data_IF_054782345179
#
_entry.id   IF_054782345179
#
_cell.length_a   1.000
_cell.length_b   1.000
_cell.length_c   1.000
_cell.angle_alpha   90.00
_cell.angle_beta   90.00
_cell.angle_gamma   90.00
#
_symmetry.space_group_name_H-M   'P 1'
#
loop_
_entity.id
_entity.type
_entity.pdbx_description
1 polymer ?
#
# COMPACT_ATOMS: atom_id res chain seq x y z
N UNK A 1 -0.08 -11.83 4.94
CA UNK A 1 -0.61 -10.24 4.93
C UNK A 1 -1.52 -9.73 5.95
N UNK A 2 -2.52 -10.43 5.73
CA UNK A 2 -3.26 -9.86 6.47
C UNK A 2 -3.65 -9.89 8.14
N UNK A 3 -2.65 -10.91 8.59
CA UNK A 3 -2.73 -11.06 10.29
C UNK A 3 -1.27 -10.43 10.60
N UNK A 4 -0.53 -9.97 9.81
CA UNK A 4 0.34 -8.89 9.87
C UNK A 4 -0.16 -7.37 9.88
N UNK A 5 -1.32 -7.53 9.14
CA UNK A 5 -1.89 -5.95 8.75
C UNK A 5 -2.57 -5.46 10.43
N UNK A 6 -3.33 -6.78 10.46
CA UNK A 6 -4.01 -6.95 12.14
C UNK A 6 -3.53 -7.07 13.18
N UNK A 7 -2.26 -7.04 13.21
CA UNK A 7 -1.28 -6.79 14.45
C UNK A 7 -1.61 -8.65 15.24
N UNK A 8 -1.45 -9.67 14.70
CA UNK A 8 -1.99 -11.16 14.66
C UNK A 8 -0.53 -11.63 14.89
N UNK A 9 0.28 -11.04 14.06
CA UNK A 9 1.86 -11.74 14.10
C UNK A 9 2.33 -10.49 13.80
N UNK A 10 4.35 -10.35 14.40
CA UNK A 10 5.09 -9.58 13.89
C UNK A 10 5.62 -9.73 12.33
N UNK A 11 6.37 -11.13 12.79
CA UNK A 11 7.50 -12.02 11.75
C UNK A 11 6.51 -13.06 11.73
N UNK A 12 7.27 -13.94 10.56
CA UNK A 12 6.74 -15.04 9.73
C UNK A 12 7.22 -16.25 10.91
N UNK A 13 8.48 -15.90 11.69
CA UNK A 13 8.79 -17.39 12.38
C UNK A 13 7.24 -17.77 13.67
N UNK A 14 6.77 -16.55 13.47
CA UNK A 14 5.58 -16.98 14.48
C UNK A 14 4.24 -17.66 13.95
N UNK A 15 4.48 -18.22 12.70
CA UNK A 15 3.51 -19.09 12.02
C UNK A 15 3.99 -20.84 11.49
N UNK A 16 3.49 -21.53 12.64
CA UNK A 16 4.11 -22.97 12.27
C UNK A 16 3.22 -23.72 11.20
N UNK A 17 2.09 -23.20 10.76
CA UNK A 17 1.70 -23.67 9.38
C UNK A 17 0.79 -22.55 8.99
N UNK A 18 0.76 -22.94 7.40
CA UNK A 18 -0.33 -22.07 6.60
C UNK A 18 -0.58 -23.01 5.78
N UNK A 19 -2.04 -23.41 5.46
CA UNK A 19 -2.58 -24.21 4.59
C UNK A 19 -3.83 -23.32 3.89
N UNK A 20 -3.75 -23.93 2.83
CA UNK A 20 -5.26 -23.13 1.94
C UNK A 20 -5.64 -24.02 0.97
N UNK A 21 -7.15 -24.17 1.34
CA UNK A 21 -7.78 -25.01 0.62
C UNK A 21 -8.22 -24.71 -1.15
N UNK A 22 -8.14 -25.66 -1.26
CA UNK A 22 -8.29 -25.34 -2.77
C UNK A 22 -9.43 -25.13 -3.33
N UNK A 23 -10.38 -25.50 -2.38
CA UNK A 23 -12.28 -25.45 -2.88
C UNK A 23 -12.67 -24.03 -2.80
N UNK A 24 -12.50 -23.64 -1.40
CA UNK A 24 -13.20 -22.53 -1.02
C UNK A 24 -11.77 -21.43 -1.21
N UNK A 25 -10.68 -21.53 -0.96
CA UNK A 25 -9.65 -20.83 -0.55
C UNK A 25 -9.05 -20.25 0.91
N UNK A 26 -9.71 -20.59 1.86
CA UNK A 26 -10.13 -20.71 3.07
C UNK A 26 -8.52 -20.99 3.26
N UNK A 27 -7.65 -19.63 3.62
CA UNK A 27 -6.43 -20.14 4.48
C UNK A 27 -6.54 -20.44 6.11
N UNK A 28 -6.16 -21.66 6.56
CA UNK A 28 -6.05 -21.88 8.13
C UNK A 28 -4.30 -21.74 8.59
N UNK A 29 -4.26 -20.92 9.40
CA UNK A 29 -2.80 -20.63 9.89
C UNK A 29 -3.05 -20.85 11.34
N UNK A 30 -2.01 -21.93 11.75
CA UNK A 30 -1.71 -21.96 12.52
C UNK A 30 -0.21 -21.38 13.23
N UNK A 31 -0.48 -20.76 14.74
CA UNK A 31 0.76 -20.23 15.15
C UNK A 31 1.61 -20.89 16.13
N UNK A 32 3.22 -20.01 16.74
CA UNK A 32 3.62 -20.62 17.57
C UNK A 32 3.48 -20.20 18.82
N UNK A 33 2.47 -18.85 19.10
CA UNK A 33 1.82 -19.07 20.25
C UNK A 33 0.82 -18.87 20.60
N UNK A 34 -0.35 -18.51 21.63
CA UNK A 34 -1.42 -18.38 21.80
C UNK A 34 -1.54 -16.87 20.88
N UNK A 35 -2.97 -16.61 20.65
CA UNK A 35 -3.21 -14.95 20.46
C UNK A 35 -4.68 -15.09 20.81
N UNK A 36 -4.89 -14.13 21.70
CA UNK A 36 -6.17 -13.59 21.67
C UNK A 36 -6.65 -12.60 20.42
N UNK A 37 -7.80 -12.88 19.91
CA UNK A 37 -8.30 -12.19 18.54
C UNK A 37 -9.31 -10.88 19.12
N UNK A 38 -9.13 -9.65 18.45
CA UNK A 38 -9.73 -8.49 19.19
C UNK A 38 -11.15 -8.38 19.12
N UNK A 39 -11.83 -8.40 19.95
CA UNK A 39 -13.29 -8.58 20.27
C UNK A 39 -14.36 -7.70 19.39
N UNK A 40 -13.62 -6.44 18.78
CA UNK A 40 -14.43 -5.37 18.48
C UNK A 40 -14.14 -5.43 17.13
N UNK A 41 -14.85 -5.33 16.38
CA UNK A 41 -14.74 -5.79 14.65
C UNK A 41 -15.42 -4.36 14.14
N UNK A 42 -14.47 -3.76 13.48
CA UNK A 42 -15.19 -2.65 12.17
C UNK A 42 -15.56 -2.69 11.17
N UNK A 43 -16.64 -2.69 10.84
CA UNK A 43 -17.41 -3.17 9.23
C UNK A 43 -17.11 -2.14 8.82
N UNK A 44 -16.11 -1.91 7.66
CA UNK A 44 -15.55 -0.81 6.85
C UNK A 44 -16.82 -0.42 5.58
N UNK A 45 -16.61 0.52 5.47
CA UNK A 45 -17.50 1.07 4.61
C UNK A 45 -16.85 0.83 3.17
N UNK A 46 -15.97 0.37 2.84
CA UNK A 46 -15.22 -0.35 1.42
C UNK A 46 -15.95 -1.64 1.26
N UNK A 47 -16.67 -1.36 -0.12
CA UNK A 47 -17.13 -2.03 -1.16
C UNK A 47 -17.41 -4.09 -0.75
N UNK A 48 -16.05 -4.22 0.04
CA UNK A 48 -15.70 -5.25 0.16
C UNK A 48 -16.34 -6.08 1.75
N UNK A 49 -17.07 -4.99 2.92
CA UNK A 49 -17.49 -5.57 3.91
C UNK A 49 -16.14 -5.89 4.84
N UNK A 50 -15.15 -5.48 4.25
CA UNK A 50 -13.98 -5.78 5.25
C UNK A 50 -13.71 -5.19 6.44
N UNK A 51 -12.99 -6.34 7.29
CA UNK A 51 -13.47 -6.27 8.67
C UNK A 51 -12.16 -5.83 9.36
N UNK A 52 -11.62 -4.96 9.93
CA UNK A 52 -10.42 -4.43 10.21
C UNK A 52 -10.38 -4.06 11.89
N UNK A 53 -9.31 -4.32 12.62
CA UNK A 53 -9.48 -4.24 13.84
C UNK A 53 -9.25 -2.72 14.34
N UNK A 54 -9.47 -2.15 15.36
CA UNK A 54 -9.94 -1.15 14.88
C UNK A 54 -8.34 0.23 15.12
N UNK A 55 -7.82 0.36 13.96
CA UNK A 55 -7.11 1.37 13.62
C UNK A 55 -7.13 3.00 14.24
N UNK A 56 -6.36 3.29 15.25
CA UNK A 56 -6.37 4.59 15.58
C UNK A 56 -4.95 5.00 15.74
N UNK A 57 -5.46 5.68 14.36
CA UNK A 57 -4.55 6.84 13.69
C UNK A 57 -3.47 7.18 14.72
N UNK A 58 -3.79 7.69 16.15
CA UNK A 58 -3.27 8.72 16.74
C UNK A 58 -1.31 7.67 17.66
N UNK A 59 -1.94 6.12 17.58
CA UNK A 59 -1.22 5.13 17.37
C UNK A 59 -0.09 5.02 16.76
N UNK A 60 0.09 5.75 15.27
CA UNK A 60 0.69 5.46 14.32
C UNK A 60 1.87 6.85 14.70
N UNK A 61 3.64 6.21 14.61
CA UNK A 61 4.53 7.53 14.80
C UNK A 61 4.68 8.09 13.14
N UNK A 62 5.35 9.30 13.35
CA UNK A 62 5.09 9.91 11.96
C UNK A 62 6.45 9.01 11.42
N UNK A 63 6.64 8.92 10.70
CA UNK A 63 7.73 7.70 9.36
C UNK A 63 8.52 8.84 9.37
N UNK A 64 9.93 8.32 9.51
CA UNK A 64 11.19 9.21 9.15
C UNK A 64 12.12 8.48 8.20
N UNK A 65 11.73 8.72 6.93
CA UNK A 65 12.43 8.53 5.47
C UNK A 65 13.32 9.57 4.88
N UNK A 66 14.63 9.21 4.37
CA UNK A 66 15.20 9.82 3.38
C UNK A 66 14.78 9.64 1.98
N UNK A 67 13.97 8.74 1.68
CA UNK A 67 13.44 8.34 0.38
C UNK A 67 13.39 9.75 -0.20
N UNK A 68 13.94 9.88 -1.70
CA UNK A 68 13.35 10.73 -2.90
C UNK A 68 13.53 10.39 -4.24
N UNK A 69 12.05 10.57 -4.64
CA UNK A 69 11.65 9.96 -6.13
C UNK A 69 11.42 11.20 -7.07
N UNK A 70 12.32 11.42 -8.21
CA UNK A 70 12.28 11.58 -9.43
C UNK A 70 10.64 11.41 -10.01
N UNK A 71 9.75 12.15 -10.51
CA UNK A 71 8.20 12.38 -10.63
C UNK A 71 8.32 11.00 -12.58
N UNK A 72 9.29 11.16 -13.00
CA UNK A 72 9.80 10.92 -14.17
C UNK A 72 9.77 8.94 -13.64
N UNK A 73 10.61 8.77 -12.72
CA UNK A 73 10.95 7.31 -11.92
C UNK A 73 9.21 6.95 -11.25
N UNK A 74 8.90 7.50 -10.84
CA UNK A 74 7.10 7.28 -9.99
C UNK A 74 6.44 6.78 -11.32
N UNK A 75 6.25 7.79 -11.94
CA UNK A 75 5.76 7.37 -13.10
C UNK A 75 6.02 6.13 -13.47
N UNK A 76 6.94 5.83 -14.20
CA UNK A 76 7.90 4.62 -14.83
C UNK A 76 7.44 3.77 -13.92
N UNK A 77 7.85 3.33 -12.93
CA UNK A 77 6.90 2.14 -11.61
C UNK A 77 5.23 2.10 -11.50
N UNK A 78 4.82 3.39 -12.19
CA UNK A 78 3.14 3.00 -11.97
C UNK A 78 2.93 2.06 -13.55
N UNK A 79 3.56 2.72 -14.74
CA UNK A 79 3.48 1.97 -15.82
C UNK A 79 3.62 0.64 -15.64
N UNK A 80 5.03 0.32 -14.80
CA UNK A 80 5.34 -1.23 -14.92
C UNK A 80 4.11 -2.05 -13.80
N UNK A 81 3.56 -1.40 -13.09
CA UNK A 81 2.23 -2.21 -12.12
C UNK A 81 1.53 -2.15 -13.30
N UNK A 82 1.14 -1.39 -13.99
CA UNK A 82 -0.07 -1.19 -14.82
C UNK A 82 0.29 -2.13 -15.94
N UNK A 83 1.54 -2.54 -17.06
CA UNK A 83 1.88 -3.59 -17.56
C UNK A 83 1.98 -5.03 -16.73
N UNK A 84 2.24 -4.84 -15.08
CA UNK A 84 2.74 -6.50 -14.70
C UNK A 84 1.08 -7.02 -13.80
N UNK A 85 -0.08 -6.19 -13.66
CA UNK A 85 -1.31 -6.05 -13.17
C UNK A 85 -2.53 -6.75 -14.17
N UNK A 86 -2.05 -8.25 -15.05
CA UNK A 86 -2.84 -8.68 -16.08
C UNK A 86 -3.81 -8.62 -15.61
N UNK A 87 -4.57 -9.16 -15.06
CA UNK A 87 -5.70 -9.56 -14.28
C UNK A 87 -6.40 -7.89 -14.60
N UNK A 88 -5.72 -7.05 -14.20
CA UNK A 88 -6.67 -5.58 -13.94
C UNK A 88 -6.84 -4.89 -15.19
N UNK A 89 -5.69 -5.35 -15.90
CA UNK A 89 -5.68 -4.80 -17.41
C UNK A 89 -7.26 -5.60 -18.20
N UNK A 90 -7.32 -6.79 -17.86
CA UNK A 90 -8.57 -7.57 -19.10
C UNK A 90 -9.73 -7.11 -18.37
N UNK A 91 -9.75 -7.43 -16.94
CA UNK A 91 -11.55 -7.52 -16.00
C UNK A 91 -11.82 -5.98 -15.76
N UNK A 92 -10.59 -5.04 -15.15
CA UNK A 92 -11.01 -3.64 -14.52
C UNK A 92 -12.23 -4.11 -13.34
N UNK A 93 -12.64 -4.89 -12.93
CA UNK A 93 -13.03 -5.51 -11.74
C UNK A 93 -12.30 -5.92 -10.28
N UNK A 94 -11.00 -6.03 -10.60
CA UNK A 94 -10.23 -5.80 -9.91
C UNK A 94 -9.01 -4.95 -9.85
N UNK A 95 -8.15 -5.32 -8.79
CA UNK A 95 -7.43 -4.19 -8.30
C UNK A 95 -5.84 -4.47 -8.05
N UNK A 96 -4.63 -3.86 -8.57
CA UNK A 96 -3.65 -4.07 -8.24
C UNK A 96 -2.29 -3.16 -7.76
N UNK A 97 -1.74 -3.89 -6.56
CA UNK A 97 -0.80 -3.03 -5.94
C UNK A 97 0.45 -3.66 -5.86
N UNK A 98 1.51 -3.01 -5.77
CA UNK A 98 3.10 -3.48 -5.36
C UNK A 98 3.46 -3.08 -4.51
N UNK A 99 4.73 -3.27 -3.97
CA UNK A 99 6.04 -2.35 -3.36
C UNK A 99 7.41 -2.07 -4.43
N UNK A 100 7.48 -1.17 -4.66
CA UNK A 100 8.93 -0.66 -5.97
C UNK A 100 9.65 0.00 -4.88
N UNK A 101 10.73 -0.09 -5.43
CA UNK A 101 11.99 0.99 -5.00
C UNK A 101 11.95 1.88 -6.46
N UNK A 102 12.83 2.80 -6.53
CA UNK A 102 13.14 3.92 -7.63
C UNK A 102 13.41 3.12 -9.09
N UNK A 103 13.84 1.72 -9.31
CA UNK A 103 14.44 1.06 -9.99
C UNK A 103 13.23 0.01 -11.04
N UNK A 104 12.55 -0.32 -9.79
CA UNK A 104 11.98 -1.77 -10.62
C UNK A 104 10.71 -1.77 -9.53
N UNK A 105 9.89 -2.85 -9.74
CA UNK A 105 8.95 -3.68 -8.69
C UNK A 105 9.40 -4.50 -8.25
N UNK A 106 9.26 -4.62 -7.28
CA UNK A 106 9.68 -5.65 -6.01
C UNK A 106 8.57 -6.64 -5.60
N UNK A 107 7.87 -6.60 -5.60
CA UNK A 107 6.30 -7.33 -5.06
C UNK A 107 5.14 -6.77 -6.03
N UNK A 108 4.32 -7.72 -6.60
CA UNK A 108 2.90 -7.51 -7.36
C UNK A 108 2.22 -8.17 -6.60
N UNK A 109 0.62 -7.82 -6.83
CA UNK A 109 -0.01 -8.50 -6.10
C UNK A 109 -1.64 -8.32 -6.68
N UNK A 110 -2.45 -9.19 -6.98
CA UNK A 110 -4.19 -8.80 -7.82
C UNK A 110 -5.08 -9.35 -6.52
N UNK A 111 -6.07 -8.17 -6.44
CA UNK A 111 -7.34 -8.92 -5.80
C UNK A 111 -8.32 -8.03 -6.44
N UNK A 112 -9.89 -8.40 -5.84
CA UNK A 112 -10.88 -7.94 -6.11
C UNK A 112 -11.10 -6.59 -5.14
N UNK A 113 -10.39 -7.03 -3.90
CA UNK A 113 -10.40 -5.80 -3.40
C UNK A 113 -9.34 -4.90 -2.99
N UNK A 114 -9.05 -3.53 -3.41
CA UNK A 114 -7.77 -2.65 -3.08
C UNK A 114 -7.17 -3.22 -1.65
N UNK A 115 -8.02 -2.97 -0.64
CA UNK A 115 -7.16 -3.64 0.74
C UNK A 115 -6.23 -4.87 0.50
N UNK A 116 -6.97 -6.17 0.22
CA UNK A 116 -6.35 -7.29 0.04
C UNK A 116 -5.38 -7.17 -0.39
N UNK A 117 -5.68 -6.52 -2.12
CA UNK A 117 -4.42 -6.01 -2.97
C UNK A 117 -2.94 -5.89 -1.92
N UNK A 118 -3.19 -4.98 -1.20
CA UNK A 118 -2.16 -4.24 -0.42
C UNK A 118 -1.80 -5.16 0.70
N UNK A 119 -2.34 -6.07 1.54
CA UNK A 119 -2.36 -6.93 2.44
C UNK A 119 -1.59 -8.09 1.96
N UNK A 120 -2.04 -8.51 0.46
CA UNK A 120 -1.46 -9.70 -0.60
C UNK A 120 0.56 -8.79 -0.85
N UNK A 121 0.57 -7.77 -1.26
CA UNK A 121 1.48 -7.03 -1.10
C UNK A 121 2.66 -7.24 -0.20
N UNK A 122 2.12 -7.03 1.27
CA UNK A 122 2.89 -6.95 2.52
C UNK A 122 3.08 -8.54 2.70
N UNK A 123 2.71 -9.53 2.34
CA UNK A 123 2.28 -10.96 2.49
C UNK A 123 3.52 -11.35 1.91
N UNK A 124 3.47 -11.23 0.65
CA UNK A 124 4.50 -11.42 -0.23
C UNK A 124 5.90 -10.72 -0.09
N UNK A 125 5.84 -9.82 0.10
CA UNK A 125 7.29 -8.79 0.82
C UNK A 125 7.62 -9.57 2.29
N UNK A 126 6.57 -10.21 3.37
CA UNK A 126 7.35 -10.83 4.48
C UNK A 126 7.98 -12.67 3.70
N UNK A 127 6.96 -13.02 3.23
CA UNK A 127 8.01 -14.43 2.55
C UNK A 127 8.94 -14.19 1.73
N UNK A 128 9.32 -13.09 1.21
CA UNK A 128 10.10 -12.56 0.22
C UNK A 128 11.47 -11.94 1.36
N UNK A 129 11.40 -11.86 2.50
CA UNK A 129 12.31 -11.40 3.26
C UNK A 129 12.47 -9.48 2.46
N UNK A 130 11.40 -9.45 1.79
CA UNK A 130 11.69 -7.48 1.40
C UNK A 130 11.33 -6.62 2.17
N UNK A 131 12.18 -5.95 2.71
CA UNK A 131 11.92 -4.63 3.56
C UNK A 131 10.80 -3.92 2.91
N UNK A 132 9.92 -3.39 3.96
CA UNK A 132 8.68 -2.29 3.27
C UNK A 132 9.42 -1.04 3.96
N UNK A 133 10.67 -0.37 4.20
CA UNK A 133 10.58 0.59 4.81
C UNK A 133 11.43 0.90 3.71
N UNK A 134 11.24 3.24 3.48
CA UNK A 134 12.11 3.38 2.27
C UNK A 134 11.89 2.65 1.32
N UNK A 135 10.32 2.07 0.96
CA UNK A 135 9.86 1.82 -0.39
C UNK A 135 8.89 2.79 -0.72
N UNK A 136 8.27 2.31 -2.24
CA UNK A 136 7.19 2.91 -2.71
C UNK A 136 5.68 1.94 -2.63
N UNK A 137 4.77 2.06 -2.10
CA UNK A 137 3.46 1.10 -2.73
C UNK A 137 2.84 1.93 -3.83
N UNK A 138 2.11 1.48 -4.47
CA UNK A 138 1.48 1.75 -5.94
C UNK A 138 0.37 0.90 -5.74
N UNK A 139 -1.30 1.85 -6.20
CA UNK A 139 -2.20 0.94 -5.97
C UNK A 139 -2.93 1.64 -7.39
N UNK A 140 -3.41 0.83 -7.67
CA UNK A 140 -4.76 1.20 -8.92
C UNK A 140 -5.68 1.53 -8.44
N UNK A 141 -5.75 1.38 -6.83
CA UNK A 141 -7.41 2.10 -6.50
C UNK A 141 -7.56 3.34 -5.54
N UNK A 142 -8.09 3.80 -5.10
CA UNK A 142 -8.30 4.85 -4.30
C UNK A 142 -7.67 5.07 -3.03
N UNK A 143 -6.78 6.03 -2.81
CA UNK A 143 -5.97 6.42 -1.23
C UNK A 143 -7.16 6.71 -0.14
N UNK A 144 -8.29 5.74 -0.10
CA UNK A 144 -8.50 6.30 1.54
C UNK A 144 -7.98 6.00 2.97
N UNK A 145 -8.53 6.88 3.49
CA UNK A 145 -7.48 6.64 4.90
C UNK A 145 -6.93 5.04 5.56
N UNK A 146 -7.58 4.52 5.30
CA UNK A 146 -7.28 3.24 5.76
C UNK A 146 -6.13 2.27 5.14
N UNK A 147 -6.34 2.46 3.21
CA UNK A 147 -5.27 2.40 3.02
C UNK A 147 -3.99 2.92 2.99
N UNK A 148 -3.67 4.33 3.30
CA UNK A 148 -2.81 5.18 3.91
C UNK A 148 -2.31 4.36 5.20
N UNK A 149 -3.27 4.17 5.97
CA UNK A 149 -2.83 3.91 7.88
C UNK A 149 -2.01 2.16 7.19
N UNK A 150 -2.64 1.20 5.92
CA UNK A 150 -1.89 0.06 6.02
C UNK A 150 -0.32 0.38 5.17
N UNK A 151 -0.30 1.40 4.58
CA UNK A 151 1.01 2.03 3.82
C UNK A 151 2.15 2.43 5.00
N UNK A 152 1.38 3.54 5.99
CA UNK A 152 1.92 3.98 6.92
C UNK A 152 2.68 2.60 8.19
N UNK A 153 1.72 1.62 8.41
CA UNK A 153 2.07 0.46 9.15
C UNK A 153 3.21 0.30 8.66
N UNK A 154 3.85 -0.59 7.11
CA UNK A 154 4.22 -0.65 6.76
C UNK A 154 5.37 -0.29 6.49
N UNK A 155 5.80 1.15 7.39
CA UNK A 155 6.67 2.09 7.16
C UNK A 155 7.30 2.90 5.64
N UNK A 156 5.96 2.53 4.58
CA UNK A 156 6.07 2.70 3.52
C UNK A 156 6.09 4.91 3.15
N UNK A 157 7.50 5.55 3.36
CA UNK A 157 7.04 6.69 2.94
C UNK A 157 6.39 7.82 2.09
N UNK A 158 5.88 6.34 0.82
CA UNK A 158 5.31 7.35 -0.35
C UNK A 158 4.40 6.31 -0.64
N UNK A 159 3.16 6.88 -0.98
CA UNK A 159 1.89 6.12 -1.40
C UNK A 159 1.97 6.49 -3.09
N UNK A 160 1.70 5.84 -4.16
CA UNK A 160 1.25 6.42 -5.47
C UNK A 160 -0.42 5.57 -5.82
N UNK A 161 -1.23 5.88 -6.24
CA UNK A 161 -2.26 5.77 -7.04
C UNK A 161 -2.23 6.67 -8.07
N UNK A 162 -3.24 5.38 -9.19
CA UNK A 162 -4.09 5.73 -10.56
C UNK A 162 -4.88 7.19 -10.25
N UNK A 163 -5.62 7.06 -8.96
CA UNK A 163 -6.93 7.37 -9.07
C UNK A 163 -6.79 8.75 -7.83
N UNK A 164 -7.91 8.95 -7.11
CA UNK A 164 -7.88 9.90 -6.13
C UNK A 164 -7.63 9.34 -4.68
N UNK A 165 -6.75 10.37 -3.80
CA UNK A 165 -6.64 10.09 -2.19
C UNK A 165 -7.88 10.38 -1.86
N UNK A 166 -8.54 10.42 -0.63
CA UNK A 166 -9.62 10.94 0.05
C UNK A 166 -9.05 12.28 0.70
N UNK A 167 -10.09 13.37 0.96
CA UNK A 167 -9.74 14.11 2.34
C UNK A 167 -9.06 13.97 3.44
N UNK A 168 -9.69 12.96 4.17
CA UNK A 168 -9.21 12.31 5.22
C UNK A 168 -7.84 11.23 5.09
N UNK A 169 -7.60 11.01 3.57
CA UNK A 169 -6.35 10.03 3.57
C UNK A 169 -5.17 11.33 3.51
N UNK A 170 -5.58 12.35 3.00
CA UNK A 170 -4.50 13.87 2.81
C UNK A 170 -4.11 14.12 3.91
N UNK A 171 -4.95 14.43 4.97
CA UNK A 171 -4.78 15.24 6.15
C UNK A 171 -3.86 13.90 6.75
N UNK A 172 -4.06 12.72 6.89
CA UNK A 172 -3.61 11.49 7.65
C UNK A 172 -1.86 11.59 7.35
N UNK A 173 -1.93 11.62 6.10
CA UNK A 173 -0.58 11.51 5.33
C UNK A 173 0.30 12.62 5.52
N UNK A 174 0.06 14.07 5.96
CA UNK A 174 0.78 15.04 6.84
C UNK A 174 1.31 14.73 8.37
N UNK A 175 -0.19 14.13 8.66
CA UNK A 175 0.28 13.76 10.38
C UNK A 175 1.37 12.99 10.00
N UNK A 176 1.38 11.91 9.21
CA UNK A 176 2.03 10.63 9.40
C UNK A 176 3.46 11.17 8.59
N UNK A 177 3.50 12.11 7.60
CA UNK A 177 4.47 12.04 7.30
C UNK A 177 4.64 11.02 5.77
N UNK A 178 3.95 10.94 5.35
CA UNK A 178 3.91 9.93 3.99
C UNK A 178 3.40 10.98 2.56
N UNK A 179 4.18 10.54 1.57
CA UNK A 179 3.99 11.19 0.56
C UNK A 179 3.08 10.79 0.09
N UNK A 180 1.98 11.49 -1.01
CA UNK A 180 0.75 10.95 -1.16
C UNK A 180 0.51 11.59 -2.71
N UNK A 181 1.02 10.43 -3.83
CA UNK A 181 0.56 11.20 -5.05
C UNK A 181 -0.61 10.60 -6.02
N UNK A 182 -1.90 11.09 -6.51
CA UNK A 182 -2.42 10.59 -6.64
C UNK A 182 -2.32 10.85 -8.82
N UNK A 183 -3.34 10.27 -9.04
CA UNK A 183 -3.54 10.38 -10.59
C UNK A 183 -2.56 10.10 -11.46
N UNK A 184 -1.61 8.80 -10.84
CA UNK A 184 -0.33 8.77 -11.91
C UNK A 184 -0.74 7.60 -12.95
N UNK A 185 -0.34 9.10 -14.11
CA UNK A 185 -0.72 8.16 -15.30
C UNK A 185 0.28 9.00 -16.85
N UNK A 186 0.69 8.10 -17.18
CA UNK A 186 1.46 8.56 -18.21
C UNK A 186 2.54 9.67 -17.94
N UNK A 187 3.07 10.70 -18.30
CA UNK A 187 4.06 11.50 -17.63
C UNK A 187 2.95 12.87 -16.90
N UNK A 188 1.45 12.49 -16.45
CA UNK A 188 0.93 13.26 -15.65
C UNK A 188 0.86 12.87 -14.15
N UNK A 189 0.80 13.55 -12.84
CA UNK A 189 0.60 12.97 -11.58
C UNK A 189 0.29 14.70 -10.77
N UNK A 190 -0.64 14.29 -9.62
CA UNK A 190 -0.99 15.04 -8.42
C UNK A 190 -0.13 14.76 -7.08
N UNK A 191 0.90 15.66 -7.02
CA UNK A 191 1.40 15.56 -5.15
C UNK A 191 0.09 16.34 -4.60
N UNK A 192 -0.49 15.33 -3.49
CA UNK A 192 -1.28 15.59 -2.88
C UNK A 192 -1.04 16.23 -1.20
N UNK A 193 -0.10 15.28 -0.50
CA UNK A 193 0.79 15.65 0.93
C UNK A 193 2.69 15.02 0.54
N UNK A 194 3.59 15.33 1.41
CA UNK A 194 4.38 15.23 1.89
C UNK A 194 5.76 15.98 1.10
N UNK A 195 6.87 15.09 0.91
CA UNK A 195 7.77 15.49 0.04
C UNK A 195 8.97 14.86 -0.45
N UNK A 196 8.62 13.72 -0.54
CA UNK A 196 9.28 12.29 -0.90
C UNK A 196 9.69 12.39 -2.19
N UNK A 197 8.89 13.24 -3.00
CA UNK A 197 8.30 13.24 -4.64
C UNK A 197 9.39 14.25 -4.65
N UNK A 198 10.42 14.20 -5.77
CA UNK A 198 11.26 15.59 -6.72
C UNK A 198 10.11 16.00 -7.75
N UNK A 199 9.65 17.52 -7.70
CA UNK A 199 9.20 17.85 -9.04
C UNK A 199 10.56 18.44 -9.37
N UNK A 200 10.73 18.33 -10.86
CA UNK A 200 11.37 19.02 -11.41
C UNK A 200 11.08 20.75 -11.20
N UNK A 201 11.86 21.94 -11.15
CA UNK A 201 11.36 23.14 -11.08
C UNK A 201 11.10 23.48 -12.95
N UNK A 202 10.10 24.15 -12.88
CA UNK A 202 9.76 24.75 -13.91
C UNK A 202 10.82 25.02 -14.55
N UNK A 203 11.49 24.55 -16.26
CA UNK A 203 12.25 25.24 -17.18
C UNK A 203 11.88 26.54 -17.67
N UNK A 204 12.41 27.61 -16.71
CA UNK A 204 12.10 29.19 -17.57
C UNK A 204 10.76 29.57 -17.27
N UNK A 205 10.35 30.61 -16.24
CA UNK A 205 9.61 31.65 -16.19
C UNK A 205 11.20 32.67 -17.45
N UNK A 206 10.03 33.12 -18.34
CA UNK A 206 11.00 34.06 -19.47
C UNK A 206 11.09 35.17 -17.98
N UNK A 207 13.15 35.29 -17.92
CA UNK A 207 13.66 36.44 -17.75
C UNK A 207 13.34 38.00 -18.41
N UNK A 208 12.38 38.74 -18.21
CA UNK A 208 12.69 39.38 -18.92
C UNK A 208 11.14 39.87 -20.08
#
# INVERSE_FOLDING_TARGET
GYLWMEKVIGALDEVARLEVSPVDGRAEVTLTHPVTLPTERILTSGCGGGITFRIDHRLFPRLHSTLRVPADRLAARMKDLFAAAVHYRESRGIHGAALADDERLLVVAEDVGRHNAVDKVKGEALLAGIPTEDRILLSTGRVSSEMLLKAARMGVPLVASRTSPTEMAVALAEQLNVTVCGYVRGDALNLYAGSALLLDEPVGAPRG
#
